data_IF_782720458470
#
_entry.id   IF_782720458470
#
_cell.length_a   1.000
_cell.length_b   1.000
_cell.length_c   1.000
_cell.angle_alpha   90.00
_cell.angle_beta   90.00
_cell.angle_gamma   90.00
#
_symmetry.space_group_name_H-M   'P 1'
#
loop_
_entity.id
_entity.type
_entity.pdbx_description
1 polymer ?
#
# COMPACT_ATOMS: atom_id res chain seq x y z
N UNK A 1 -54.31 -54.16 -13.79
CA UNK A 1 -55.22 -54.04 -12.37
C UNK A 1 -54.33 -53.75 -11.45
N UNK A 2 -54.91 -52.76 -10.50
CA UNK A 2 -54.85 -52.49 -9.48
C UNK A 2 -53.13 -52.64 -9.01
N UNK A 3 -52.19 -51.88 -7.86
CA UNK A 3 -52.65 -50.76 -6.89
C UNK A 3 -51.63 -50.46 -6.06
N UNK A 4 -51.29 -48.97 -6.28
CA UNK A 4 -50.53 -48.07 -5.10
C UNK A 4 -49.26 -48.64 -4.25
N UNK A 5 -48.06 -47.75 -4.56
CA UNK A 5 -47.64 -46.95 -3.05
C UNK A 5 -46.64 -48.09 -2.41
N UNK A 6 -45.07 -47.36 -1.96
CA UNK A 6 -44.29 -47.18 -0.40
C UNK A 6 -43.39 -45.90 -1.15
N UNK A 7 -43.81 -44.86 -0.31
CA UNK A 7 -42.44 -43.82 -0.10
C UNK A 7 -42.07 -43.86 1.08
N UNK A 8 -40.50 -44.35 1.18
CA UNK A 8 -39.51 -43.77 2.37
C UNK A 8 -38.19 -44.20 2.03
N UNK A 9 -37.54 -42.87 1.86
CA UNK A 9 -35.96 -42.50 2.55
C UNK A 9 -35.01 -43.15 2.23
N UNK A 10 -34.30 -42.52 1.71
CA UNK A 10 -32.75 -41.92 2.27
C UNK A 10 -31.78 -41.30 1.02
N UNK A 11 -32.20 -39.88 1.42
CA UNK A 11 -31.66 -38.33 1.32
C UNK A 11 -30.51 -38.38 2.14
N UNK A 12 -29.79 -38.98 2.62
CA UNK A 12 -28.89 -38.57 3.42
C UNK A 12 -28.41 -37.12 3.28
N UNK A 13 -28.61 -36.24 2.98
CA UNK A 13 -28.34 -34.48 3.21
C UNK A 13 -26.80 -34.56 4.04
N UNK A 14 -25.71 -34.84 3.44
CA UNK A 14 -24.03 -34.53 3.95
C UNK A 14 -24.66 -33.06 4.25
N UNK A 15 -25.65 -32.68 4.84
CA UNK A 15 -24.89 -31.23 5.05
C UNK A 15 -24.10 -31.20 6.30
N UNK A 16 -22.47 -31.02 5.49
CA UNK A 16 -21.62 -30.60 5.95
C UNK A 16 -21.81 -28.51 6.96
N UNK A 17 -22.01 -28.81 8.39
CA UNK A 17 -21.95 -27.38 8.86
C UNK A 17 -20.82 -27.20 8.86
N UNK A 18 -20.73 -26.05 7.76
CA UNK A 18 -19.50 -24.99 7.59
C UNK A 18 -19.82 -24.66 8.86
N UNK A 19 -18.84 -24.83 9.72
CA UNK A 19 -18.44 -23.95 11.19
C UNK A 19 -18.14 -22.45 10.63
N UNK A 20 -18.51 -21.60 10.50
CA UNK A 20 -18.63 -20.21 10.79
C UNK A 20 -17.22 -20.00 11.63
N UNK A 21 -16.05 -19.67 11.02
CA UNK A 21 -14.92 -19.64 11.11
C UNK A 21 -14.95 -18.21 12.17
N UNK A 22 -14.60 -18.64 13.52
CA UNK A 22 -14.76 -17.16 14.60
C UNK A 22 -13.75 -16.06 14.18
N UNK A 23 -14.28 -14.85 14.39
CA UNK A 23 -14.02 -13.52 14.17
C UNK A 23 -13.05 -13.61 15.15
N UNK A 24 -11.78 -13.16 14.44
CA UNK A 24 -10.46 -12.84 15.42
C UNK A 24 -10.41 -11.92 16.43
N UNK A 25 -10.00 -12.48 17.79
CA UNK A 25 -10.27 -11.22 18.46
C UNK A 25 -8.92 -10.50 18.72
N UNK A 26 -9.30 -9.89 19.81
CA UNK A 26 -8.22 -9.05 20.12
C UNK A 26 -7.23 -9.22 20.91
N UNK A 27 -7.61 -10.31 21.69
CA UNK A 27 -6.72 -11.33 22.15
C UNK A 27 -5.51 -12.05 21.12
N UNK A 28 -6.15 -12.28 20.44
CA UNK A 28 -5.53 -13.70 19.25
C UNK A 28 -4.27 -12.49 18.34
N UNK A 29 -4.94 -11.22 18.02
CA UNK A 29 -3.89 -10.41 17.37
C UNK A 29 -2.57 -9.98 18.63
N UNK A 30 -3.18 -9.38 20.48
CA UNK A 30 -2.24 -9.14 20.99
C UNK A 30 -1.16 -10.50 20.99
N UNK A 31 -1.63 -11.90 20.98
CA UNK A 31 -0.87 -13.27 20.74
C UNK A 31 0.26 -13.21 19.47
N UNK A 32 -0.30 -13.30 18.63
CA UNK A 32 0.26 -12.53 17.12
C UNK A 32 1.22 -11.82 16.93
N UNK A 33 1.12 -10.94 17.55
CA UNK A 33 2.31 -9.73 17.81
C UNK A 33 2.73 -9.77 18.70
N UNK A 34 3.02 -10.90 19.49
CA UNK A 34 3.66 -11.12 20.95
C UNK A 34 3.78 -9.38 21.44
N UNK A 35 2.71 -8.88 21.84
CA UNK A 35 2.79 -7.80 22.77
C UNK A 35 2.86 -7.80 24.25
N UNK A 36 3.73 -7.20 24.88
CA UNK A 36 3.82 -7.80 26.38
C UNK A 36 2.92 -7.01 27.65
N UNK A 37 2.77 -7.54 28.60
CA UNK A 37 1.26 -6.79 28.92
C UNK A 37 1.38 -5.63 29.20
N UNK A 38 2.93 -4.90 29.80
CA UNK A 38 3.50 -3.05 29.81
C UNK A 38 2.26 -2.10 28.58
N UNK A 39 2.95 -2.91 27.51
CA UNK A 39 2.71 -2.73 26.14
C UNK A 39 1.51 -2.48 25.67
N UNK A 40 0.48 -3.67 26.39
CA UNK A 40 -0.97 -3.65 26.21
C UNK A 40 -1.29 -2.77 27.01
N UNK A 41 -1.29 -2.42 28.31
CA UNK A 41 -1.70 -1.69 29.37
C UNK A 41 -1.08 -0.22 28.52
N UNK A 42 -0.31 0.26 27.90
CA UNK A 42 0.17 1.46 27.28
C UNK A 42 -0.97 1.95 26.19
N UNK A 43 -1.23 1.15 25.25
CA UNK A 43 -1.56 0.80 24.14
C UNK A 43 -3.39 0.94 24.55
N UNK A 44 -4.05 0.71 26.17
CA UNK A 44 -5.62 0.80 26.45
C UNK A 44 -5.50 2.20 26.91
N UNK A 45 -4.61 2.67 27.20
CA UNK A 45 -4.50 4.16 27.98
C UNK A 45 -4.26 5.16 27.27
N UNK A 46 -4.55 4.24 25.21
CA UNK A 46 -4.24 5.01 23.90
C UNK A 46 -2.97 6.01 23.87
N UNK A 47 -1.99 5.34 24.52
CA UNK A 47 -0.40 5.84 24.03
C UNK A 47 -0.38 5.02 22.25
N UNK A 48 0.32 5.75 21.90
CA UNK A 48 0.52 5.08 20.70
C UNK A 48 2.10 4.00 20.94
N UNK A 49 2.35 2.90 20.75
CA UNK A 49 3.06 1.65 21.14
C UNK A 49 3.27 0.85 19.49
N UNK A 50 5.07 0.93 19.85
CA UNK A 50 5.55 0.32 18.77
C UNK A 50 5.20 -1.51 18.61
N UNK A 51 5.70 -1.85 17.49
CA UNK A 51 5.81 -3.47 18.19
C UNK A 51 6.85 -4.09 16.82
N UNK A 52 7.24 -5.36 16.95
CA UNK A 52 7.92 -5.69 16.01
C UNK A 52 7.13 -6.54 14.61
N UNK A 53 7.54 -6.31 13.47
CA UNK A 53 7.36 -6.84 12.55
C UNK A 53 8.48 -7.40 11.53
N UNK A 54 7.99 -9.07 11.02
CA UNK A 54 8.91 -9.32 10.67
C UNK A 54 9.56 -8.95 9.33
N UNK A 55 10.52 -9.42 8.95
CA UNK A 55 11.20 -8.76 7.48
C UNK A 55 11.95 -9.99 7.28
N UNK A 56 11.31 -10.34 6.42
CA UNK A 56 11.15 -11.42 4.86
C UNK A 56 12.64 -11.00 4.03
N UNK A 57 12.92 -10.08 4.15
CA UNK A 57 14.78 -10.06 3.10
C UNK A 57 15.47 -8.89 3.67
N UNK A 58 16.45 -9.31 3.23
CA UNK A 58 17.63 -7.82 3.26
C UNK A 58 17.05 -6.31 3.12
N UNK A 59 16.15 -6.28 2.02
CA UNK A 59 15.80 -5.45 1.75
C UNK A 59 14.58 -4.61 1.83
N UNK A 60 13.98 -5.20 3.03
CA UNK A 60 12.35 -4.95 3.79
C UNK A 60 13.11 -4.42 5.08
N UNK A 61 12.40 -2.87 5.17
CA UNK A 61 12.10 -2.40 6.60
C UNK A 61 10.76 -2.20 6.82
N UNK A 62 10.45 -3.04 8.00
CA UNK A 62 9.30 -3.23 8.57
C UNK A 62 8.90 -2.40 10.52
N UNK A 63 7.64 -1.45 9.98
CA UNK A 63 7.54 -0.95 11.37
C UNK A 63 5.92 -1.37 11.67
N UNK A 64 5.15 -1.25 12.99
CA UNK A 64 4.19 -1.80 13.49
C UNK A 64 3.89 -0.75 14.64
N UNK A 65 2.55 0.14 14.45
CA UNK A 65 2.66 0.75 15.50
C UNK A 65 1.11 0.64 16.00
N UNK A 66 0.36 0.42 17.29
CA UNK A 66 -1.28 0.46 18.04
C UNK A 66 -1.56 1.46 18.46
N UNK A 67 -2.25 1.67 18.70
CA UNK A 67 -3.33 2.67 19.59
C UNK A 67 -5.26 2.76 19.94
N UNK A 68 -5.10 2.96 20.75
CA UNK A 68 -6.54 2.51 21.25
C UNK A 68 -7.07 4.42 20.33
N UNK A 69 -8.38 4.36 19.60
CA UNK A 69 -9.03 5.31 19.42
C UNK A 69 -10.77 5.01 20.38
N UNK A 70 -10.78 6.74 21.15
CA UNK A 70 -12.17 6.40 21.30
C UNK A 70 -13.11 7.11 20.42
N UNK A 71 -13.21 6.32 19.14
CA UNK A 71 -14.33 6.20 17.87
C UNK A 71 -14.79 4.86 17.52
N UNK A 72 -16.27 5.07 17.14
CA UNK A 72 -17.15 3.53 17.02
C UNK A 72 -16.13 3.37 15.59
N UNK A 73 -16.61 2.01 15.41
CA UNK A 73 -15.83 1.21 14.03
C UNK A 73 -17.03 2.04 12.88
N UNK A 74 -18.30 2.20 12.74
CA UNK A 74 -18.84 2.74 11.66
C UNK A 74 -18.59 4.18 11.53
N UNK A 75 -18.10 5.30 12.56
CA UNK A 75 -16.98 6.26 12.14
C UNK A 75 -16.44 6.38 11.55
N UNK A 76 -15.03 5.60 11.73
CA UNK A 76 -14.09 5.21 11.27
C UNK A 76 -14.03 4.41 10.14
N UNK A 77 -15.30 3.20 9.35
CA UNK A 77 -15.38 3.13 8.36
C UNK A 77 -15.55 3.75 7.31
N UNK A 78 -16.77 5.04 8.19
CA UNK A 78 -16.98 5.99 6.79
C UNK A 78 -16.16 7.03 6.70
N UNK A 79 -15.07 7.56 7.75
CA UNK A 79 -13.80 8.23 7.34
C UNK A 79 -13.10 7.99 6.50
N UNK A 80 -13.00 6.07 6.38
CA UNK A 80 -11.99 5.70 5.56
C UNK A 80 -12.82 5.86 3.78
N UNK A 81 -14.25 5.04 4.17
CA UNK A 81 -14.93 5.54 2.83
C UNK A 81 -14.72 7.16 1.89
N UNK A 82 -14.64 7.86 2.92
CA UNK A 82 -14.82 9.52 2.02
C UNK A 82 -13.43 9.25 1.47
N UNK A 83 -12.76 8.75 1.28
CA UNK A 83 -11.15 9.20 1.13
C UNK A 83 -9.50 9.76 1.58
N UNK A 84 -10.62 10.55 2.98
CA UNK A 84 -9.57 11.22 3.47
C UNK A 84 -8.55 11.09 3.92
N UNK A 85 -8.22 9.46 4.15
CA UNK A 85 -7.18 9.09 4.63
C UNK A 85 -5.60 9.50 3.72
N UNK A 86 -5.86 9.63 2.83
CA UNK A 86 -4.97 10.38 2.14
C UNK A 86 -4.26 11.69 2.35
N UNK A 87 -5.13 12.69 2.95
CA UNK A 87 -4.98 13.69 3.49
C UNK A 87 -4.01 14.14 4.73
N UNK A 88 -4.04 13.08 5.24
CA UNK A 88 -2.98 12.64 6.38
C UNK A 88 -1.67 13.06 6.49
N UNK A 89 -1.49 12.52 5.18
CA UNK A 89 0.11 12.47 5.29
C UNK A 89 0.36 13.89 4.71
N UNK A 90 0.72 14.53 5.25
CA UNK A 90 1.40 15.72 5.35
C UNK A 90 2.81 16.15 4.17
N UNK A 91 2.91 14.32 3.51
CA UNK A 91 4.39 15.22 2.60
C UNK A 91 3.74 14.51 1.50
N UNK A 92 2.03 14.78 1.33
CA UNK A 92 1.76 14.54 -0.16
C UNK A 92 1.45 15.80 -0.91
N UNK A 93 1.89 15.58 -1.86
CA UNK A 93 2.23 16.90 -2.58
C UNK A 93 0.72 17.36 -3.36
N UNK A 94 0.39 16.35 -4.03
CA UNK A 94 -0.92 16.10 -4.68
C UNK A 94 -1.32 14.61 -5.16
N UNK A 95 -2.24 14.33 -5.00
CA UNK A 95 -3.17 12.91 -5.59
C UNK A 95 -4.14 13.00 -6.41
N UNK A 96 -4.55 11.82 -7.36
CA UNK A 96 -5.70 11.61 -8.32
C UNK A 96 -6.18 10.26 -7.74
N UNK A 97 -7.60 10.21 -8.11
CA UNK A 97 -8.18 8.84 -7.47
C UNK A 97 -8.16 8.36 -9.49
N UNK A 98 -7.65 6.93 -9.72
CA UNK A 98 -7.68 6.54 -10.89
C UNK A 98 -8.93 5.49 -11.12
N UNK A 99 -10.18 5.70 -12.34
CA UNK A 99 -11.37 4.81 -12.13
C UNK A 99 -10.81 3.57 -12.89
N UNK A 100 -11.75 2.24 -13.02
CA UNK A 100 -11.49 1.49 -13.75
C UNK A 100 -11.88 1.68 -15.25
N UNK A 101 -11.17 1.26 -16.42
CA UNK A 101 -11.06 1.89 -17.74
C UNK A 101 -10.94 3.64 -17.88
N UNK A 102 -9.98 4.13 -17.11
CA UNK A 102 -9.18 5.85 -16.92
C UNK A 102 -8.14 5.39 -18.24
N UNK A 103 -8.63 6.87 -18.68
CA UNK A 103 -7.48 6.95 -19.87
C UNK A 103 -6.31 7.33 -19.21
N UNK A 104 -5.33 8.18 -20.30
CA UNK A 104 -4.27 9.03 -19.62
C UNK A 104 -4.70 10.41 -19.11
N UNK A 105 -5.63 10.64 -19.70
CA UNK A 105 -6.05 12.63 -18.99
C UNK A 105 -6.35 12.19 -17.09
N UNK A 106 -6.41 11.20 -17.01
CA UNK A 106 -6.40 11.06 -15.38
C UNK A 106 -5.33 11.46 -14.53
N UNK A 107 -4.18 11.32 -15.55
CA UNK A 107 -2.78 11.81 -15.03
C UNK A 107 -2.28 13.32 -15.48
N UNK A 108 -3.46 14.25 -15.87
CA UNK A 108 -3.39 15.49 -16.66
C UNK A 108 -2.64 16.45 -15.38
N UNK A 109 -3.05 16.32 -13.91
CA UNK A 109 -2.47 16.74 -12.99
C UNK A 109 -1.42 16.33 -12.40
N UNK A 110 -0.94 15.54 -13.17
CA UNK A 110 0.73 15.39 -12.31
C UNK A 110 1.52 16.22 -12.78
N UNK A 111 2.05 16.86 -12.80
CA UNK A 111 3.31 17.49 -13.44
C UNK A 111 4.27 17.97 -12.32
N UNK A 112 5.64 17.77 -13.00
CA UNK A 112 6.99 18.54 -11.96
C UNK A 112 6.94 19.72 -12.04
N UNK A 113 6.44 20.49 -10.76
CA UNK A 113 6.40 21.92 -10.53
C UNK A 113 7.65 22.64 -11.43
N UNK A 114 7.73 24.03 -11.41
CA UNK A 114 9.26 24.77 -11.78
C UNK A 114 10.00 24.58 -10.81
N UNK A 115 10.10 24.80 -9.85
CA UNK A 115 10.66 24.28 -8.74
C UNK A 115 11.91 22.94 -8.61
N UNK A 116 11.52 22.49 -9.64
CA UNK A 116 11.71 20.52 -9.66
C UNK A 116 12.46 20.38 -10.85
N UNK A 117 13.08 21.45 -11.43
CA UNK A 117 13.72 21.36 -12.41
C UNK A 117 15.22 20.31 -12.45
N UNK A 118 15.71 20.19 -11.10
CA UNK A 118 16.45 19.34 -10.90
C UNK A 118 15.99 17.95 -11.32
N UNK A 119 14.97 17.80 -10.83
CA UNK A 119 14.71 16.12 -10.71
C UNK A 119 14.35 15.96 -12.48
N UNK A 120 13.78 17.32 -13.20
CA UNK A 120 13.54 16.81 -14.54
C UNK A 120 15.11 16.86 -15.31
N UNK A 121 15.30 17.31 -14.79
CA UNK A 121 17.29 17.32 -15.62
C UNK A 121 17.96 15.96 -15.20
N UNK A 122 17.70 15.17 -13.42
CA UNK A 122 18.15 14.02 -13.26
C UNK A 122 17.64 13.22 -14.39
N UNK A 123 16.25 13.00 -14.71
CA UNK A 123 15.37 11.92 -15.03
C UNK A 123 15.85 11.93 -16.99
N UNK A 124 16.22 13.45 -16.82
CA UNK A 124 16.32 13.07 -18.68
C UNK A 124 17.71 12.65 -18.69
N UNK A 125 18.64 12.86 -17.30
CA UNK A 125 20.09 12.54 -17.79
C UNK A 125 20.53 11.06 -17.09
N UNK A 126 19.04 10.51 -16.96
CA UNK A 126 18.65 9.07 -16.07
C UNK A 126 19.84 8.00 -15.96
N UNK A 127 20.57 7.93 -15.02
CA UNK A 127 21.14 6.45 -15.02
C UNK A 127 20.55 4.87 -14.43
N UNK A 128 20.71 3.88 -14.63
CA UNK A 128 20.44 2.66 -14.20
C UNK A 128 19.59 2.85 -12.97
N UNK A 129 20.15 3.24 -11.75
CA UNK A 129 20.25 3.07 -10.49
C UNK A 129 19.29 4.40 -10.08
N UNK A 130 19.28 5.57 -10.23
CA UNK A 130 18.77 6.50 -9.57
C UNK A 130 17.06 6.57 -9.55
N UNK A 131 16.73 5.78 -10.84
CA UNK A 131 15.22 5.98 -10.60
C UNK A 131 14.69 4.28 -10.61
N UNK A 132 13.65 4.22 -10.38
CA UNK A 132 12.82 2.98 -10.66
C UNK A 132 11.93 2.24 -11.87
N UNK A 133 12.88 3.09 -12.87
CA UNK A 133 12.29 2.62 -14.38
C UNK A 133 13.18 1.84 -15.16
N UNK A 134 12.15 0.93 -16.00
CA UNK A 134 12.98 -0.29 -17.15
C UNK A 134 13.85 0.56 -18.05
N UNK A 135 14.80 -0.41 -18.92
CA UNK A 135 15.88 -0.06 -19.91
C UNK A 135 15.11 0.77 -20.64
N UNK A 136 14.03 0.56 -21.35
CA UNK A 136 13.09 1.26 -22.58
C UNK A 136 12.81 2.58 -21.81
N UNK A 137 12.22 2.55 -20.69
CA UNK A 137 12.12 4.39 -20.20
C UNK A 137 13.05 5.10 -19.89
N UNK A 138 13.77 4.43 -19.40
CA UNK A 138 15.36 5.31 -19.48
C UNK A 138 16.10 5.42 -20.89
N UNK A 139 15.49 4.82 -21.41
CA UNK A 139 16.21 5.06 -22.87
C UNK A 139 15.55 6.02 -23.29
N UNK A 140 13.99 5.98 -23.30
CA UNK A 140 13.08 7.13 -24.01
C UNK A 140 13.72 8.54 -22.95
N UNK A 141 13.75 8.41 -21.96
CA UNK A 141 14.25 9.92 -21.11
C UNK A 141 15.13 10.13 -21.69
N UNK A 142 16.70 9.41 -21.87
CA UNK A 142 17.49 9.99 -22.11
C UNK A 142 17.58 10.52 -24.12
N UNK A 143 16.58 9.90 -24.80
CA UNK A 143 16.32 10.14 -25.88
C UNK A 143 16.05 11.34 -26.27
N UNK A 144 14.82 11.36 -24.86
CA UNK A 144 14.14 13.27 -25.26
C UNK A 144 15.03 14.16 -24.69
N UNK A 145 16.13 14.01 -24.13
CA UNK A 145 17.26 14.99 -23.68
C UNK A 145 17.99 15.23 -25.42
N UNK A 146 18.29 14.69 -26.03
CA UNK A 146 18.68 15.14 -27.11
C UNK A 146 17.86 15.61 -27.87
N UNK A 147 16.63 15.65 -27.79
CA UNK A 147 15.45 16.55 -28.94
C UNK A 147 15.31 18.03 -28.00
N UNK A 148 15.57 18.14 -27.15
CA UNK A 148 15.08 19.62 -25.78
C UNK A 148 16.05 19.84 -25.96
N UNK A 149 17.36 20.01 -26.25
CA UNK A 149 18.33 20.93 -25.83
C UNK A 149 17.94 22.45 -26.09
N UNK A 150 17.20 22.78 -26.90
CA UNK A 150 16.96 24.83 -26.61
C UNK A 150 15.23 24.76 -26.02
N UNK A 151 14.45 23.62 -25.54
CA UNK A 151 13.89 24.06 -24.92
C UNK A 151 14.04 25.23 -23.79
N UNK A 152 13.22 25.97 -23.19
CA UNK A 152 13.46 26.89 -22.10
C UNK A 152 12.95 25.98 -20.85
N UNK A 153 13.16 26.52 -19.51
CA UNK A 153 12.90 25.80 -18.17
C UNK A 153 11.36 25.13 -18.17
N UNK A 154 10.75 25.86 -18.62
CA UNK A 154 9.33 25.44 -18.55
C UNK A 154 8.63 24.50 -19.48
N UNK A 155 8.89 25.05 -20.66
CA UNK A 155 8.54 24.00 -22.31
C UNK A 155 9.08 23.03 -21.41
N UNK A 156 10.43 22.43 -21.00
CA UNK A 156 11.30 21.51 -21.06
C UNK A 156 10.46 20.76 -20.08
N UNK A 157 10.07 21.57 -18.75
CA UNK A 157 9.48 20.74 -17.70
C UNK A 157 8.46 19.91 -18.12
N UNK A 158 7.07 20.52 -18.76
CA UNK A 158 5.63 19.96 -19.20
C UNK A 158 5.93 18.92 -20.07
N UNK A 159 6.70 18.95 -21.12
CA UNK A 159 7.05 17.87 -22.17
C UNK A 159 7.37 17.07 -21.19
N UNK A 160 8.52 16.68 -20.39
CA UNK A 160 9.18 15.60 -19.59
C UNK A 160 7.71 15.25 -18.70
N UNK A 161 6.81 15.89 -18.02
CA UNK A 161 5.82 15.91 -17.22
C UNK A 161 4.75 14.96 -18.08
N UNK A 162 4.69 15.69 -19.28
CA UNK A 162 3.77 14.38 -20.35
C UNK A 162 3.95 13.10 -20.59
N UNK A 163 5.42 12.83 -21.25
CA UNK A 163 6.27 11.90 -21.08
C UNK A 163 6.17 10.99 -19.48
N UNK A 164 6.15 11.57 -18.41
CA UNK A 164 5.43 11.00 -17.17
C UNK A 164 4.60 10.33 -16.76
N UNK A 165 3.71 11.15 -18.08
CA UNK A 165 2.40 10.83 -17.19
C UNK A 165 1.88 9.35 -18.31
N UNK A 166 2.42 9.76 -19.38
CA UNK A 166 2.48 8.21 -20.48
C UNK A 166 2.93 7.28 -19.29
N UNK A 167 4.16 6.99 -18.82
CA UNK A 167 5.07 5.99 -17.87
C UNK A 167 3.66 5.02 -16.93
N UNK A 168 3.41 6.75 -15.97
CA UNK A 168 2.33 6.21 -14.90
C UNK A 168 1.07 5.47 -15.55
N UNK A 169 0.50 6.23 -16.78
CA UNK A 169 -0.82 5.63 -17.22
C UNK A 169 -0.45 4.05 -18.01
N UNK A 170 0.85 3.65 -18.29
CA UNK A 170 1.05 2.35 -18.73
C UNK A 170 1.55 1.32 -17.91
N UNK A 171 2.34 2.11 -17.10
CA UNK A 171 2.12 1.14 -15.42
C UNK A 171 1.04 0.47 -14.86
N UNK A 172 0.16 1.74 -14.59
CA UNK A 172 -1.21 1.48 -14.08
C UNK A 172 -1.84 0.09 -15.11
N UNK A 173 -2.08 0.93 -15.71
CA UNK A 173 -2.61 -0.34 -16.65
C UNK A 173 -2.06 -2.21 -17.39
N UNK A 174 -0.63 -1.90 -16.91
CA UNK A 174 -0.27 -3.33 -16.74
C UNK A 174 -0.43 -3.82 -15.50
N UNK A 175 -0.42 -3.39 -14.21
CA UNK A 175 -0.85 -3.61 -12.98
C UNK A 175 -2.50 -3.79 -12.88
N UNK A 176 -3.20 -3.46 -13.27
CA UNK A 176 -4.69 -3.37 -13.65
C UNK A 176 -5.21 -4.71 -14.10
N UNK A 177 -4.44 -4.70 -15.19
CA UNK A 177 -4.87 -5.78 -16.11
C UNK A 177 -4.26 -7.67 -15.56
N UNK A 178 -3.24 -7.22 -14.92
CA UNK A 178 -2.03 -8.64 -14.67
C UNK A 178 -1.91 -8.66 -13.46
N UNK A 179 -2.21 -7.76 -12.60
CA UNK A 179 -2.04 -7.29 -11.04
C UNK A 179 -0.56 -7.53 -11.14
N UNK A 180 0.43 -8.61 -9.75
CA UNK A 180 1.67 -8.61 -9.59
C UNK A 180 2.29 -9.12 -10.95
N UNK A 181 2.15 -9.59 -11.97
CA UNK A 181 2.85 -10.23 -13.23
C UNK A 181 3.01 -8.47 -13.87
N UNK A 182 2.13 -7.91 -14.08
CA UNK A 182 2.44 -6.67 -14.56
C UNK A 182 2.50 -5.74 -14.19
N UNK A 183 3.54 -5.41 -12.97
CA UNK A 183 4.61 -4.41 -12.67
C UNK A 183 6.07 -5.09 -13.54
N UNK A 184 6.42 -3.86 -14.08
CA UNK A 184 7.61 -3.79 -14.72
C UNK A 184 9.09 -4.09 -13.80
N UNK A 185 9.98 -4.75 -14.44
CA UNK A 185 11.20 -5.09 -13.64
C UNK A 185 12.25 -3.42 -14.03
N UNK A 186 12.32 -2.98 -12.86
CA UNK A 186 13.16 -1.87 -12.77
C UNK A 186 14.96 -2.15 -12.89
N UNK A 187 15.74 -1.49 -13.75
CA UNK A 187 17.07 -1.53 -13.77
C UNK A 187 17.80 -1.28 -12.38
N UNK A 188 18.68 -1.86 -12.47
CA UNK A 188 19.61 -1.61 -11.82
C UNK A 188 21.62 -2.07 -11.86
N UNK A 189 22.22 -1.19 -12.20
CA UNK A 189 23.57 -1.61 -12.59
C UNK A 189 22.98 -2.46 -13.82
N UNK A 190 24.30 -3.79 -13.25
CA UNK A 190 24.09 -4.95 -14.22
C UNK A 190 23.04 -5.95 -14.12
N UNK A 191 21.75 -5.85 -13.33
CA UNK A 191 20.96 -6.54 -13.15
C UNK A 191 19.70 -6.03 -13.28
N UNK A 192 18.55 -6.52 -12.64
CA UNK A 192 17.13 -5.87 -12.21
C UNK A 192 16.83 -6.53 -10.98
N UNK A 193 16.08 -5.77 -10.75
CA UNK A 193 14.67 -5.61 -9.24
C UNK A 193 13.63 -5.79 -10.24
N UNK A 194 12.74 -6.98 -8.70
CA UNK A 194 11.54 -7.10 -9.66
C UNK A 194 10.61 -6.88 -8.38
N UNK A 195 9.89 -5.77 -8.71
CA UNK A 195 8.87 -5.10 -7.77
C UNK A 195 7.62 -6.10 -7.50
N UNK A 196 7.15 -6.46 -8.20
CA UNK A 196 5.91 -7.84 -8.58
C UNK A 196 6.62 -9.06 -7.49
N UNK A 197 7.37 -9.57 -7.41
CA UNK A 197 8.18 -10.21 -6.99
C UNK A 197 8.19 -9.89 -5.17
N UNK A 198 9.13 -8.43 -4.82
CA UNK A 198 9.49 -8.11 -3.67
C UNK A 198 7.61 -7.82 -2.89
N UNK A 199 6.70 -7.53 -4.01
CA UNK A 199 5.28 -7.51 -3.08
C UNK A 199 4.64 -8.73 -2.51
N UNK A 200 4.94 -9.67 -3.64
CA UNK A 200 4.29 -11.03 -3.51
C UNK A 200 4.72 -11.40 -2.28
N UNK A 201 5.83 -11.09 -1.98
CA UNK A 201 6.67 -11.85 -0.38
C UNK A 201 5.98 -10.95 0.68
N UNK A 202 6.33 -9.37 0.69
CA UNK A 202 5.53 -8.72 1.46
C UNK A 202 4.08 -9.14 2.00
N UNK A 203 2.95 -9.36 1.01
CA UNK A 203 1.64 -9.61 1.07
C UNK A 203 1.35 -11.39 1.72
N UNK A 204 2.37 -12.24 1.46
CA UNK A 204 2.37 -13.41 1.80
C UNK A 204 2.83 -13.54 3.15
N UNK A 205 3.79 -12.88 3.70
CA UNK A 205 4.59 -13.06 4.70
C UNK A 205 3.71 -12.03 6.02
N UNK A 206 2.52 -11.14 5.62
CA UNK A 206 1.34 -10.37 6.62
C UNK A 206 0.58 -11.40 7.39
N UNK A 207 1.42 -11.57 7.81
CA UNK A 207 0.95 -12.64 9.65
C UNK A 207 -0.69 -12.00 9.89
N UNK A 208 -0.63 -10.74 10.24
CA UNK A 208 -1.64 -9.36 10.73
C UNK A 208 -3.05 -9.98 9.47
N UNK A 209 -2.54 -9.73 8.40
CA UNK A 209 -3.95 -9.92 7.28
C UNK A 209 -3.94 -11.85 7.09
N UNK A 210 -3.19 -12.40 7.30
CA UNK A 210 -3.52 -13.58 6.99
C UNK A 210 -4.56 -14.24 8.54
N UNK A 211 -4.52 -13.61 9.56
CA UNK A 211 -5.00 -13.69 10.74
C UNK A 211 -6.31 -12.94 10.53
N UNK A 212 -6.82 -11.90 9.96
CA UNK A 212 -7.99 -11.00 10.17
C UNK A 212 -8.44 -11.62 8.90
N UNK A 213 -8.23 -11.48 7.80
CA UNK A 213 -9.28 -11.96 6.52
C UNK A 213 -8.07 -12.77 5.69
N UNK A 214 -8.32 -14.22 5.70
CA UNK A 214 -7.45 -15.23 4.88
C UNK A 214 -8.50 -15.08 3.18
N UNK A 215 -9.48 -14.89 2.93
CA UNK A 215 -9.81 -14.60 2.02
C UNK A 215 -9.44 -12.81 1.42
N UNK A 216 -9.66 -11.71 2.13
CA UNK A 216 -8.53 -10.76 2.19
C UNK A 216 -7.32 -10.91 1.27
N UNK A 217 -6.86 -11.88 2.38
CA UNK A 217 -5.17 -11.91 1.83
C UNK A 217 -4.53 -12.64 0.67
N UNK A 218 -6.02 -13.93 0.22
CA UNK A 218 -6.03 -14.63 -1.24
C UNK A 218 -6.18 -13.82 -1.88
N UNK A 219 -7.35 -12.84 -2.26
CA UNK A 219 -8.01 -11.61 -3.37
C UNK A 219 -6.42 -10.81 -3.50
N UNK A 220 -5.81 -10.26 -2.71
CA UNK A 220 -4.82 -9.54 -2.73
C UNK A 220 -3.06 -10.24 -3.29
N UNK A 221 -3.53 -11.30 -2.90
CA UNK A 221 -2.09 -11.78 -3.93
C UNK A 221 -2.54 -12.36 -5.32
N UNK A 222 -4.08 -12.98 -5.43
CA UNK A 222 -4.21 -12.77 -6.71
C UNK A 222 -5.05 -11.91 -7.79
N UNK A 223 -5.03 -10.74 -7.05
CA UNK A 223 -5.35 -9.84 -7.72
C UNK A 223 -4.79 -9.87 -9.15
N UNK A 224 -5.91 -9.59 -10.44
CA UNK A 224 -7.03 -9.17 -10.58
C UNK A 224 -8.27 -9.50 -10.29
N UNK A 225 -8.05 -10.76 -9.75
CA UNK A 225 -9.23 -11.66 -9.03
C UNK A 225 -10.18 -10.63 -8.15
N UNK A 226 -11.28 -11.35 -8.38
CA UNK A 226 -12.57 -10.57 -7.34
C UNK A 226 -11.98 -10.24 -6.32
N UNK A 227 -12.49 -9.39 -5.90
CA UNK A 227 -12.32 -9.40 -4.19
C UNK A 227 -13.98 -9.53 -3.57
N UNK A 228 -13.81 -9.98 -2.62
CA UNK A 228 -14.92 -10.10 -1.21
C UNK A 228 -16.12 -8.78 -1.79
N UNK A 229 -17.36 -9.19 -1.48
CA UNK A 229 -18.36 -7.88 -1.73
C UNK A 229 -18.13 -7.15 -0.70
N UNK A 230 -18.01 -7.38 0.55
CA UNK A 230 -17.12 -6.12 1.57
C UNK A 230 -16.57 -4.89 1.22
N UNK A 231 -15.69 -5.59 0.05
CA UNK A 231 -14.29 -4.69 -0.38
C UNK A 231 -14.53 -3.39 -1.13
N UNK A 232 -14.04 -2.63 -0.95
CA UNK A 232 -13.87 -1.41 -1.90
C UNK A 232 -12.52 -1.13 -2.30
N UNK A 233 -12.57 -1.29 -4.06
CA UNK A 233 -11.17 -1.11 -4.35
C UNK A 233 -10.92 0.50 -4.67
N UNK A 234 -9.58 1.00 -5.04
CA UNK A 234 -9.16 2.03 -5.33
C UNK A 234 -7.97 2.42 -5.86
N UNK A 235 -8.13 3.03 -6.73
CA UNK A 235 -6.49 3.13 -7.53
C UNK A 235 -6.07 4.69 -7.23
N UNK A 236 -4.46 4.71 -7.26
CA UNK A 236 -3.94 6.32 -6.58
C UNK A 236 -3.18 6.44 -7.51
N UNK A 237 -3.02 7.78 -8.22
CA UNK A 237 -1.27 8.86 -8.37
C UNK A 237 -1.11 9.38 -7.75
N UNK A 238 0.00 9.78 -6.73
CA UNK A 238 0.57 10.66 -5.90
C UNK A 238 2.08 11.21 -6.42
N UNK A 239 1.90 12.42 -6.28
CA UNK A 239 3.10 13.28 -5.54
C UNK A 239 3.36 13.42 -4.63
N UNK A 240 4.55 12.70 -3.82
CA UNK A 240 4.46 12.82 -2.47
C UNK A 240 6.29 13.05 -2.36
N UNK A 241 6.58 13.98 -1.30
CA UNK A 241 7.95 14.39 -1.13
C UNK A 241 8.39 12.96 -0.38
N UNK A 242 10.04 13.05 -0.93
CA UNK A 242 10.47 11.94 0.04
C UNK A 242 11.86 12.37 -0.40
N UNK A 243 12.57 12.43 1.24
CA UNK A 243 13.55 12.29 1.03
C UNK A 243 14.36 14.39 0.19
N UNK A 244 13.36 14.63 0.14
CA UNK A 244 13.72 16.08 -0.02
C UNK A 244 13.36 16.07 -1.90
N UNK A 245 12.91 15.23 -2.41
CA UNK A 245 12.43 15.29 -3.86
C UNK A 245 10.98 15.04 -3.90
N UNK A 246 10.23 15.01 -4.88
CA UNK A 246 9.27 14.47 -5.17
C UNK A 246 9.15 13.23 -6.10
N UNK A 247 8.38 12.31 -5.65
CA UNK A 247 8.27 11.30 -6.14
C UNK A 247 6.94 10.92 -6.26
N UNK A 248 6.91 10.55 -7.81
CA UNK A 248 5.19 9.78 -8.34
C UNK A 248 5.33 8.40 -7.40
N UNK A 249 3.91 8.40 -7.59
CA UNK A 249 3.90 6.50 -6.46
C UNK A 249 2.47 6.51 -7.25
N UNK A 250 2.03 4.93 -7.35
CA UNK A 250 1.11 4.48 -7.93
C UNK A 250 0.87 3.46 -6.63
N UNK A 251 -0.63 3.72 -6.44
CA UNK A 251 -1.09 2.49 -5.37
C UNK A 251 -2.41 1.99 -5.34
N UNK A 252 -2.29 0.95 -4.94
CA UNK A 252 -3.52 0.26 -4.97
C UNK A 252 -3.58 0.02 -3.65
N UNK A 253 -5.27 0.82 -3.20
CA UNK A 253 -5.80 0.30 -2.12
C UNK A 253 -7.28 -0.40 -1.85
N UNK A 254 -7.19 -1.63 -0.93
CA UNK A 254 -8.22 -1.95 -0.70
C UNK A 254 -8.85 -1.83 0.97
N UNK A 255 -10.20 -1.08 0.88
CA UNK A 255 -11.04 -1.17 2.42
C UNK A 255 -11.95 -2.27 2.16
N UNK A 256 -11.96 -3.08 3.55
CA UNK A 256 -12.29 -4.28 3.60
C UNK A 256 -13.43 -3.65 4.93
N UNK A 257 -14.28 -4.54 4.96
CA UNK A 257 -15.39 -4.08 5.88
C UNK A 257 -16.42 -4.94 6.19
N UNK A 258 -15.68 -5.93 7.36
CA UNK A 258 -16.92 -7.06 7.59
C UNK A 258 -16.95 -7.44 9.19
N UNK A 259 -18.32 -7.58 9.42
CA UNK A 259 -18.63 -8.02 10.51
C UNK A 259 -18.19 -6.76 11.69
N UNK A 260 -17.19 -6.72 12.53
CA UNK A 260 -16.35 -5.68 13.14
C UNK A 260 -15.21 -5.21 13.08
N UNK A 261 -14.63 -5.74 12.16
CA UNK A 261 -13.49 -5.47 11.69
C UNK A 261 -12.97 -4.43 10.45
N UNK A 262 -13.00 -3.05 10.47
CA UNK A 262 -12.34 -2.36 9.37
C UNK A 262 -10.63 -2.45 9.19
N UNK A 263 -10.29 -2.72 8.02
CA UNK A 263 -9.04 -2.78 7.37
C UNK A 263 -9.06 -2.15 6.29
N UNK A 264 -7.57 -1.23 5.97
CA UNK A 264 -7.42 -0.43 4.21
C UNK A 264 -6.30 -1.51 4.46
N UNK A 265 -5.95 -2.37 3.19
CA UNK A 265 -4.75 -2.36 2.44
C UNK A 265 -4.01 -2.20 1.48
N UNK A 266 -2.90 -2.09 1.39
CA UNK A 266 -2.97 -0.66 0.76
C UNK A 266 -0.94 -1.34 0.13
N UNK A 267 -0.86 -1.36 -1.79
CA UNK A 267 0.86 -1.27 -1.90
C UNK A 267 0.59 -0.63 -2.57
N UNK A 268 1.90 0.19 -2.85
CA UNK A 268 2.60 1.13 -3.85
C UNK A 268 3.45 0.29 -4.91
N UNK A 269 2.31 0.08 -5.88
CA UNK A 269 3.29 -0.73 -6.96
C UNK A 269 4.23 -0.33 -8.11
N UNK A 270 3.96 1.14 -7.88
CA UNK A 270 5.39 2.23 -8.64
C UNK A 270 5.64 2.83 -7.69
N UNK A 271 6.96 3.45 -7.43
CA UNK A 271 7.00 4.67 -6.50
C UNK A 271 8.36 4.85 -7.62
N UNK A 272 8.63 6.27 -8.39
CA UNK A 272 9.48 6.39 -8.83
C UNK A 272 11.75 6.65 -8.58
N UNK A 273 11.50 6.45 -7.54
CA UNK A 273 12.77 6.23 -7.11
C UNK A 273 12.27 5.87 -5.08
N UNK A 274 13.75 5.99 -4.69
CA UNK A 274 13.81 6.14 -2.86
C UNK A 274 13.39 4.60 -2.73
N UNK A 275 12.45 3.81 -2.96
CA UNK A 275 11.95 2.86 -2.42
C UNK A 275 11.37 1.84 -3.45
N UNK A 276 11.41 0.94 -3.20
CA UNK A 276 10.92 -0.17 -4.88
C UNK A 276 9.89 -0.39 -4.22
N UNK A 277 9.35 -0.91 -3.56
CA UNK A 277 7.74 -0.92 -2.98
C UNK A 277 7.47 -0.62 -1.96
N UNK A 278 6.26 -0.19 -1.93
CA UNK A 278 5.50 -0.46 0.20
C UNK A 278 4.43 -1.23 0.20
N UNK A 279 4.01 -1.48 1.13
CA UNK A 279 2.52 -2.16 1.40
C UNK A 279 2.37 -1.60 3.12
N UNK A 280 1.16 -1.46 3.16
CA UNK A 280 0.45 -1.14 4.46
C UNK A 280 -0.67 -1.82 4.42
N UNK A 281 -0.83 -1.63 6.25
CA UNK A 281 -2.03 -2.53 6.65
C UNK A 281 -2.29 -1.92 8.08
N UNK A 282 -3.79 -1.44 7.82
CA UNK A 282 -4.75 -0.76 8.74
C UNK A 282 -5.42 -1.74 9.32
N UNK A 283 -5.30 -1.96 10.09
CA UNK A 283 -6.70 -3.03 10.90
C UNK A 283 -7.15 -2.54 11.89
N UNK A 284 -8.63 -2.39 12.31
CA UNK A 284 -9.27 -1.77 13.23
C UNK A 284 -10.24 -2.99 14.05
N UNK A 285 -10.04 -3.29 15.07
CA UNK A 285 -10.81 -4.10 16.37
C UNK A 285 -11.42 -3.40 17.40
N UNK A 286 -12.77 -3.80 17.39
CA UNK A 286 -13.52 -3.09 18.64
C UNK A 286 -12.72 -3.53 19.88
N UNK A 287 -12.45 -2.48 20.81
CA UNK A 287 -12.17 -2.39 21.76
C UNK A 287 -12.91 -1.50 23.17
N UNK A 288 -13.81 -2.06 23.86
CA UNK A 288 -14.48 -1.04 24.91
C UNK A 288 -15.19 -0.31 24.05
N UNK A 289 -15.14 0.90 24.36
CA UNK A 289 -16.60 2.11 23.33
C UNK A 289 -15.53 2.57 22.35
N UNK A 290 -14.68 1.80 21.58
CA UNK A 290 -13.94 2.27 20.82
C UNK A 290 -12.95 1.06 19.99
N UNK A 291 -12.23 1.44 19.71
CA UNK A 291 -11.29 0.55 18.72
C UNK A 291 -9.29 0.39 18.58
N UNK A 292 -8.85 -0.71 18.66
CA UNK A 292 -7.73 -0.71 18.78
C UNK A 292 -7.62 -0.59 17.23
N UNK A 293 -6.47 0.75 16.84
CA UNK A 293 -6.08 0.82 15.18
C UNK A 293 -4.86 -0.20 15.40
N UNK A 294 -3.92 -1.44 14.55
CA UNK A 294 -3.37 -1.39 14.45
C UNK A 294 -2.68 -0.93 13.18
N UNK A 295 -1.14 -0.57 12.99
CA UNK A 295 -0.98 -0.09 11.67
C UNK A 295 0.93 -0.61 10.97
N UNK A 296 0.98 -1.27 10.63
CA UNK A 296 1.74 -1.79 9.72
C UNK A 296 2.36 -1.22 8.52
N UNK A 297 3.44 -0.55 8.26
CA UNK A 297 4.50 0.04 7.34
C UNK A 297 5.17 -1.45 6.58
N UNK A 298 5.53 -1.85 5.66
CA UNK A 298 7.02 -2.52 5.32
C UNK A 298 7.10 -1.90 3.98
N UNK A 299 8.21 -1.92 3.67
CA UNK A 299 9.40 -1.22 2.53
C UNK A 299 10.07 -1.87 2.07
N UNK A 300 10.51 -2.50 0.65
CA UNK A 300 11.23 -3.15 0.36
C UNK A 300 12.13 -1.40 -0.70
N UNK A 301 13.44 -1.69 -0.26
CA UNK A 301 14.30 -0.94 -0.78
C UNK A 301 16.29 -1.24 -0.64
N UNK A 302 16.76 -1.11 -1.88
CA UNK A 302 18.28 -1.66 -2.09
C UNK A 302 18.93 -0.30 -1.49
N UNK A 303 18.21 0.53 -0.60
CA UNK A 303 19.60 1.40 -0.30
C UNK A 303 19.73 0.95 1.32
N UNK A 304 19.25 -0.14 1.65
CA UNK A 304 19.91 -0.41 3.24
C UNK A 304 20.34 -1.53 3.43
N UNK A 305 20.79 -2.64 1.73
CA UNK A 305 22.09 -3.39 1.85
C UNK A 305 23.42 -2.85 2.02
N UNK A 306 24.07 -3.71 1.71
CA UNK A 306 25.72 -3.29 1.06
C UNK A 306 25.96 -2.95 2.86
N UNK A 307 27.58 -2.36 2.57
CA UNK A 307 28.19 -1.87 3.66
C UNK A 307 27.51 -0.83 5.10
N UNK A 308 27.55 -0.62 5.98
CA UNK A 308 26.65 -0.20 7.06
C UNK A 308 25.01 -0.70 7.00
N UNK A 309 24.63 -1.88 6.62
CA UNK A 309 23.64 -2.24 6.42
C UNK A 309 22.57 -2.42 8.08
N UNK A 310 23.35 -2.74 8.58
CA UNK A 310 22.55 -2.74 10.18
C UNK A 310 22.53 -0.61 10.77
N UNK A 311 23.36 -0.03 10.25
CA UNK A 311 22.69 1.28 10.98
C UNK A 311 21.88 1.94 9.80
N UNK A 312 21.87 1.70 8.63
CA UNK A 312 20.87 1.99 7.21
C UNK A 312 19.90 1.55 6.86
N UNK A 313 19.43 0.21 8.29
CA UNK A 313 18.26 -0.05 8.33
C UNK A 313 17.66 0.45 9.84
N UNK A 314 18.67 0.60 10.81
CA UNK A 314 18.22 1.26 11.97
C UNK A 314 17.50 2.59 11.75
N UNK A 315 18.18 3.88 10.85
CA UNK A 315 17.95 5.19 10.44
C UNK A 315 16.78 4.67 9.54
N UNK A 316 16.40 4.20 8.67
CA UNK A 316 15.19 3.70 7.77
C UNK A 316 13.81 3.52 8.91
N UNK A 317 13.78 2.26 9.44
CA UNK A 317 13.20 2.43 10.66
C UNK A 317 12.65 3.18 11.30
N UNK A 318 13.56 4.12 12.10
CA UNK A 318 13.36 5.36 12.77
C UNK A 318 12.83 6.21 11.50
N UNK A 319 12.62 6.81 10.65
CA UNK A 319 12.21 7.28 9.88
C UNK A 319 10.74 7.20 9.31
N UNK A 320 10.37 5.46 9.17
CA UNK A 320 8.94 5.30 8.64
C UNK A 320 8.23 5.35 10.03
N UNK A 321 8.81 5.23 11.36
CA UNK A 321 8.08 4.85 12.88
C UNK A 321 7.74 6.57 12.77
N UNK A 322 8.47 7.64 13.25
CA UNK A 322 8.01 9.10 12.66
C UNK A 322 6.67 9.70 11.68
N UNK A 323 7.19 9.36 10.70
CA UNK A 323 5.96 9.46 9.65
C UNK A 323 4.65 8.57 10.04
N UNK A 324 4.98 7.43 10.43
CA UNK A 324 3.77 6.61 11.04
C UNK A 324 3.21 7.04 12.27
N UNK A 325 3.83 7.73 13.18
CA UNK A 325 3.33 8.66 14.20
C UNK A 325 2.90 9.74 13.97
N UNK A 326 2.98 10.58 12.90
CA UNK A 326 2.57 11.95 12.70
C UNK A 326 1.32 11.68 12.27
N UNK A 327 0.76 10.26 11.25
CA UNK A 327 -0.19 10.27 10.57
C UNK A 327 -1.14 9.49 11.41
N UNK A 328 -1.10 9.17 12.49
CA UNK A 328 -1.90 8.58 13.33
C UNK A 328 -2.29 9.71 14.18
N UNK A 329 -1.36 10.79 14.61
CA UNK A 329 -1.96 11.71 15.12
C UNK A 329 -2.69 12.35 14.30
N UNK A 330 -2.67 12.82 12.97
CA UNK A 330 -3.42 13.66 12.27
C UNK A 330 -5.09 12.66 12.26
N UNK A 331 -4.60 11.51 12.18
CA UNK A 331 -6.00 11.04 11.85
C UNK A 331 -7.04 11.08 13.03
N UNK A 332 -6.30 10.92 14.25
CA UNK A 332 -6.80 11.28 15.38
C UNK A 332 -7.44 12.45 15.42
N UNK A 333 -6.51 13.77 15.28
CA UNK A 333 -7.51 14.92 14.95
C UNK A 333 -8.54 14.86 14.26
N UNK A 334 -8.00 14.11 12.94
CA UNK A 334 -9.42 14.32 11.72
C UNK A 334 -10.63 13.20 11.99
N UNK A 335 -10.33 12.56 13.15
CA UNK A 335 -11.26 11.82 13.73
C UNK A 335 -12.66 12.40 15.11
N UNK A 336 -11.99 13.58 15.93
CA UNK A 336 -12.83 14.37 16.56
C UNK A 336 -13.17 15.20 15.88
N UNK A 337 -13.10 16.13 14.54
CA UNK A 337 -13.55 16.71 13.85
C UNK A 337 -14.84 16.07 12.77
N UNK A 338 -14.56 15.12 12.16
CA UNK A 338 -15.57 14.12 11.98
C UNK A 338 -16.63 13.69 12.59
#
# INVERSE_FOLDING_TARGET
MWFKWFLLVFMLLLGGSVTAASVPTLSNVITLLRLEHDVVADLERGKIVTFAVQESTRKELAVGLATYLPSSPTKLADFFKQGDFIGIDPDVLVFGEIFPHAGIDTFQHFSFAPKQSDEVQNLLAAEHEEFNLSADEISRFVSLNGQLSELDRVNLTEVVSQRYRQVLWQRWQAYYNQGLSGVAPYTRGNGKVDPGEELRLLADNNALLALLSPALKKAWLSYPSHFPQEAIERFLWLNREVNGRPAAILSHRVLYTADSISMIVSRHFFVGHSYNVGQMVLACLPHREGMIVFYIQQTSTDKVTGLGSSLKRSVGRMRIKQQMIKNLERMRAAMRSY
#
